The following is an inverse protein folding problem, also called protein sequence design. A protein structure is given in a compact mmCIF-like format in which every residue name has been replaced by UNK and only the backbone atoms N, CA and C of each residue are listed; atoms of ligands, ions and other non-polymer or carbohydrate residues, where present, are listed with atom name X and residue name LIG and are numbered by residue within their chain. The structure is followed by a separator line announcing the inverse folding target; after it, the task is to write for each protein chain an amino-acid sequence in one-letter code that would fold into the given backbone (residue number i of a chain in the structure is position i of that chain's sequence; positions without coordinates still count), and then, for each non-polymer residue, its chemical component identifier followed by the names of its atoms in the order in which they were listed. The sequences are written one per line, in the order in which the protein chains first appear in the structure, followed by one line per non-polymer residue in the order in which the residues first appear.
data_IF_848548416044
#
_entry.id   IF_848548416044
#
_cell.length_a   1.000
_cell.length_b   1.000
_cell.length_c   1.000
_cell.angle_alpha   90.00
_cell.angle_beta   90.00
_cell.angle_gamma   90.00
#
_symmetry.space_group_name_H-M   'P 1'
#
loop_
_entity.id
_entity.type
_entity.pdbx_description
1 polymer ?
#
# COMPACT_ATOMS: atom_id res chain seq x y z
N UNK A 1 -22.31 -5.23 3.83
CA UNK A 1 -21.29 -5.64 3.76
C UNK A 1 -21.37 -7.42 4.08
N UNK A 2 -21.27 -8.47 3.04
CA UNK A 2 -21.45 -9.45 3.16
C UNK A 2 -19.78 -10.13 3.39
N UNK A 3 -20.38 -11.51 3.86
CA UNK A 3 -18.96 -12.01 4.34
C UNK A 3 -18.90 -13.10 3.44
N UNK A 4 -18.30 -13.68 2.05
CA UNK A 4 -17.82 -14.69 1.48
C UNK A 4 -17.12 -15.45 1.65
N UNK A 5 -16.76 -17.10 1.46
CA UNK A 5 -15.68 -17.85 1.92
C UNK A 5 -15.33 -18.21 0.45
N UNK A 6 -13.90 -17.87 0.37
CA UNK A 6 -13.21 -18.21 -1.20
C UNK A 6 -12.36 -19.56 -0.46
N UNK A 7 -12.90 -20.62 -1.41
CA UNK A 7 -11.92 -22.11 -1.31
C UNK A 7 -10.99 -22.43 -2.12
N UNK A 8 -10.42 -23.35 -2.05
CA UNK A 8 -9.06 -23.86 -2.80
C UNK A 8 -7.93 -22.29 -3.11
N UNK A 9 -7.69 -21.60 -2.34
CA UNK A 9 -7.38 -20.43 -2.66
C UNK A 9 -5.80 -20.86 -2.69
N UNK A 10 -4.87 -20.59 -3.94
CA UNK A 10 -3.50 -20.72 -3.85
C UNK A 10 -2.64 -18.93 -3.01
N UNK A 11 -1.60 -19.42 -2.47
CA UNK A 11 -0.87 -18.34 -2.01
C UNK A 11 -0.29 -16.86 -3.09
N UNK A 12 -0.74 -16.07 -2.63
CA UNK A 12 -0.13 -14.60 -3.51
C UNK A 12 -0.83 -13.26 -2.45
N UNK A 13 -0.46 -12.50 -3.52
CA UNK A 13 -1.38 -11.49 -2.81
C UNK A 13 -2.61 -10.92 -4.08
N UNK A 14 -3.24 -10.38 -3.27
CA UNK A 14 -4.72 -10.42 -4.04
C UNK A 14 -4.84 -8.51 -3.49
N UNK A 15 -5.06 -8.10 -4.43
CA UNK A 15 -5.61 -6.80 -5.23
C UNK A 15 -7.29 -6.25 -5.42
N UNK A 16 -8.04 -5.43 -4.86
CA UNK A 16 -9.27 -5.75 -5.43
C UNK A 16 -9.17 -4.21 -6.84
N UNK A 17 -10.06 -5.03 -8.15
CA UNK A 17 -9.94 -4.47 -9.21
C UNK A 17 -10.76 -3.34 -9.60
N UNK A 18 -11.70 -4.46 -9.67
CA UNK A 18 -13.36 -3.71 -9.80
C UNK A 18 -14.08 -5.08 -8.80
N UNK A 19 -15.42 -4.42 -8.83
CA UNK A 19 -16.51 -5.52 -8.33
C UNK A 19 -16.43 -6.84 -8.22
N UNK A 20 -15.96 -7.51 -9.39
CA UNK A 20 -16.02 -8.39 -10.04
C UNK A 20 -14.68 -9.11 -9.70
N UNK A 21 -13.83 -8.51 -9.84
CA UNK A 21 -12.11 -8.98 -10.13
C UNK A 21 -11.27 -8.40 -9.01
N UNK A 22 -10.70 -9.68 -8.71
CA UNK A 22 -9.12 -9.21 -7.84
C UNK A 22 -8.26 -9.02 -8.75
N UNK A 23 -6.99 -8.82 -8.52
CA UNK A 23 -5.54 -9.53 -8.77
C UNK A 23 -5.17 -10.31 -8.37
N UNK A 24 -4.47 -11.37 -8.91
CA UNK A 24 -3.69 -12.07 -7.97
C UNK A 24 -2.21 -12.28 -8.34
N UNK A 25 -1.44 -11.77 -7.34
CA UNK A 25 -0.04 -12.53 -7.73
C UNK A 25 0.63 -13.01 -6.94
N UNK A 26 1.83 -13.75 -7.93
CA UNK A 26 2.02 -15.29 -7.27
C UNK A 26 3.53 -15.02 -7.46
N UNK A 27 4.38 -14.92 -6.66
CA UNK A 27 5.65 -15.08 -6.55
C UNK A 27 6.43 -16.44 -7.41
N UNK A 28 7.10 -16.11 -8.20
CA UNK A 28 7.51 -17.81 -8.66
C UNK A 28 9.31 -17.53 -8.37
N UNK A 29 9.06 -18.84 -7.35
CA UNK A 29 10.27 -18.83 -6.41
C UNK A 29 11.52 -19.37 -7.26
N UNK A 30 11.04 -19.66 -8.48
CA UNK A 30 12.80 -20.18 -9.68
C UNK A 30 13.01 -18.74 -9.41
N UNK A 31 14.52 -18.71 -9.26
CA UNK A 31 15.72 -17.77 -9.60
C UNK A 31 15.87 -18.01 -10.64
N UNK A 32 15.31 -17.44 -11.53
CA UNK A 32 16.12 -17.40 -13.20
C UNK A 32 17.01 -15.93 -13.11
N UNK A 33 18.19 -16.31 -13.14
CA UNK A 33 19.42 -14.91 -13.14
C UNK A 33 19.14 -14.44 -11.76
N UNK A 34 18.92 -13.11 -12.23
CA UNK A 34 18.89 -12.32 -10.61
C UNK A 34 17.38 -11.29 -10.54
N UNK A 35 16.28 -12.21 -10.69
CA UNK A 35 15.10 -11.29 -11.05
C UNK A 35 14.16 -12.49 -10.35
N UNK A 36 13.54 -12.56 -9.27
CA UNK A 36 11.91 -13.37 -9.11
C UNK A 36 11.15 -13.06 -10.00
N UNK A 37 10.61 -13.47 -10.71
CA UNK A 37 9.61 -13.84 -11.58
C UNK A 37 8.31 -13.75 -10.90
N UNK A 38 7.00 -13.26 -11.52
CA UNK A 38 5.77 -12.75 -10.52
C UNK A 38 5.00 -13.39 -11.74
N UNK A 39 4.00 -14.21 -11.29
CA UNK A 39 2.64 -14.72 -12.12
C UNK A 39 1.61 -13.91 -11.67
N UNK A 40 0.91 -13.22 -12.70
CA UNK A 40 -0.08 -12.12 -12.35
C UNK A 40 -1.34 -12.97 -13.07
N UNK A 41 -2.44 -12.56 -11.97
CA UNK A 41 -3.97 -13.29 -12.52
C UNK A 41 -5.15 -11.97 -12.60
N UNK A 42 -5.84 -12.20 -13.47
CA UNK A 42 -7.29 -11.70 -13.22
C UNK A 42 -8.04 -13.28 -12.56
N UNK A 43 -8.54 -12.49 -11.45
CA UNK A 43 -9.13 -13.38 -10.35
C UNK A 43 -10.29 -12.83 -10.05
N UNK A 44 -11.39 -14.33 -10.51
CA UNK A 44 -12.80 -13.73 -10.33
C UNK A 44 -13.10 -14.69 -8.67
N UNK A 45 -13.99 -13.96 -7.60
CA UNK A 45 -13.74 -14.70 -6.42
C UNK A 45 -15.55 -15.49 -6.13
N UNK A 46 -16.22 -15.50 -7.31
CA UNK A 46 -17.23 -15.56 -6.95
C UNK A 46 -17.77 -16.98 -7.60
N UNK A 47 -16.78 -17.57 -8.84
CA UNK A 47 -16.71 -18.71 -9.26
C UNK A 47 -15.58 -19.47 -9.23
N UNK A 48 -14.13 -18.75 -8.93
CA UNK A 48 -13.06 -18.96 -8.66
C UNK A 48 -11.99 -19.08 -10.07
N UNK A 49 -12.90 -18.82 -11.50
CA UNK A 49 -12.30 -18.35 -12.47
C UNK A 49 -10.87 -17.19 -12.22
N UNK A 50 -10.32 -17.87 -12.80
CA UNK A 50 -8.55 -17.12 -13.50
C UNK A 50 -8.11 -17.10 -14.85
N UNK A 51 -7.44 -16.08 -14.76
CA UNK A 51 -7.09 -15.37 -16.31
C UNK A 51 -5.67 -15.09 -16.13
N UNK A 52 -4.70 -15.74 -16.94
CA UNK A 52 -3.49 -15.55 -16.25
C UNK A 52 -2.92 -14.31 -17.30
N UNK A 53 -2.46 -12.92 -16.82
CA UNK A 53 -2.05 -11.71 -17.75
C UNK A 53 -0.67 -11.92 -18.48
N UNK A 54 -0.64 -12.78 -19.64
CA UNK A 54 0.77 -12.72 -20.11
C UNK A 54 0.38 -12.67 -21.80
N UNK A 55 0.46 -11.52 -22.23
CA UNK A 55 0.58 -12.09 -23.40
C UNK A 55 1.78 -11.96 -23.97
N UNK A 56 2.52 -10.80 -24.22
CA UNK A 56 3.92 -10.52 -24.53
C UNK A 56 5.22 -10.37 -23.84
N UNK A 57 4.77 -10.67 -22.83
CA UNK A 57 6.26 -10.44 -21.58
C UNK A 57 6.20 -11.77 -21.19
N UNK A 58 7.48 -12.24 -21.05
CA UNK A 58 7.85 -13.44 -20.57
C UNK A 58 7.58 -13.50 -18.65
N UNK A 59 6.70 -14.32 -18.33
CA UNK A 59 6.06 -14.11 -16.92
C UNK A 59 7.37 -14.40 -15.73
N UNK A 60 8.05 -14.96 -16.43
CA UNK A 60 9.89 -14.59 -15.17
C UNK A 60 10.59 -13.50 -15.25
N UNK A 61 10.11 -12.23 -16.08
CA UNK A 61 10.75 -11.38 -16.36
C UNK A 61 9.93 -10.36 -15.50
N UNK A 62 8.98 -10.23 -15.05
CA UNK A 62 7.90 -9.75 -14.17
C UNK A 62 8.54 -9.69 -13.03
N UNK A 63 9.59 -8.46 -12.62
CA UNK A 63 9.65 -7.91 -11.41
C UNK A 63 9.15 -7.04 -10.72
N UNK A 64 8.01 -6.13 -10.74
CA UNK A 64 7.50 -5.25 -9.47
C UNK A 64 5.94 -5.32 -10.51
N UNK A 65 4.84 -4.84 -9.56
CA UNK A 65 3.94 -4.55 -9.48
C UNK A 65 3.14 -3.24 -9.73
N UNK A 66 2.85 -2.36 -9.97
CA UNK A 66 2.44 -0.89 -9.10
C UNK A 66 1.03 -0.70 -10.01
N UNK A 67 -0.33 -0.46 -8.61
CA UNK A 67 -1.12 -0.78 -8.75
C UNK A 67 -1.73 1.03 -8.10
N UNK A 68 -2.21 1.69 -9.29
CA UNK A 68 -3.21 2.49 -8.58
C UNK A 68 -4.47 2.64 -7.23
N UNK A 69 -5.13 3.55 -7.36
CA UNK A 69 -5.85 3.30 -6.12
C UNK A 69 -7.27 2.12 -6.71
N UNK A 70 -7.49 1.08 -5.73
CA UNK A 70 -9.00 0.62 -5.53
C UNK A 70 -10.03 1.12 -7.18
N UNK A 71 -10.56 0.62 -7.46
CA UNK A 71 -11.63 0.94 -8.79
C UNK A 71 -11.09 1.62 -10.43
N UNK A 72 -9.93 1.08 -10.54
CA UNK A 72 -8.97 1.36 -11.77
C UNK A 72 -8.97 0.25 -12.65
N UNK A 73 -9.23 0.56 -13.84
CA UNK A 73 -9.44 -0.08 -14.71
C UNK A 73 -8.02 0.00 -15.71
N UNK A 74 -6.78 -0.35 -14.56
CA UNK A 74 -5.39 -0.79 -15.23
C UNK A 74 -4.64 -0.60 -14.07
N UNK A 75 -3.34 -1.70 -13.85
CA UNK A 75 -2.21 -1.21 -13.59
C UNK A 75 -1.25 -1.76 -13.99
N UNK A 76 0.33 -1.10 -13.59
CA UNK A 76 1.68 -1.13 -14.19
C UNK A 76 2.36 -2.08 -13.58
N UNK A 77 3.42 -2.64 -14.60
CA UNK A 77 3.94 -3.72 -14.19
C UNK A 77 5.50 -3.39 -15.29
N UNK A 78 6.77 -3.95 -14.50
CA UNK A 78 7.73 -3.96 -14.95
C UNK A 78 8.34 -5.42 -15.28
N UNK A 79 9.08 -5.47 -16.60
CA UNK A 79 10.15 -6.63 -16.78
C UNK A 79 11.45 -5.79 -16.60
N UNK A 80 12.61 -7.20 -16.33
CA UNK A 80 13.97 -7.04 -16.35
C UNK A 80 14.66 -7.51 -17.60
N UNK A 81 15.66 -7.07 -18.35
CA UNK A 81 15.82 -7.84 -19.59
C UNK A 81 17.41 -7.80 -19.15
N UNK A 82 18.57 -8.54 -18.65
CA UNK A 82 19.66 -8.32 -18.69
C UNK A 82 19.92 -7.66 -20.60
N UNK A 83 20.82 -6.78 -20.47
CA UNK A 83 21.71 -6.51 -22.14
C UNK A 83 22.88 -7.18 -22.03
N UNK A 84 23.60 -6.91 -21.07
CA UNK A 84 25.24 -6.96 -20.88
C UNK A 84 25.09 -7.37 -18.99
N UNK A 85 26.42 -7.68 -18.87
CA UNK A 85 26.88 -7.68 -17.20
C UNK A 85 26.37 -6.77 -16.67
N UNK A 86 26.65 -5.14 -17.36
CA UNK A 86 26.14 -4.20 -16.56
C UNK A 86 25.50 -3.20 -16.40
N UNK A 87 24.58 -3.37 -17.36
CA UNK A 87 23.31 -3.04 -18.11
C UNK A 87 21.79 -3.60 -18.22
N UNK A 88 21.02 -3.44 -17.39
CA UNK A 88 19.33 -4.23 -17.83
C UNK A 88 18.43 -3.25 -18.18
N UNK A 89 17.90 -3.45 -19.29
CA UNK A 89 16.78 -2.90 -19.40
C UNK A 89 15.46 -3.23 -18.62
N UNK A 90 14.79 -1.98 -18.43
CA UNK A 90 13.64 -2.01 -17.87
C UNK A 90 12.47 -1.53 -18.90
N UNK A 91 11.75 -2.57 -18.62
CA UNK A 91 10.25 -1.63 -19.67
C UNK A 91 9.16 -2.46 -18.81
N UNK A 92 8.37 -0.49 -18.57
CA UNK A 92 7.37 -0.37 -17.91
C UNK A 92 6.03 -0.37 -18.80
N UNK A 93 5.36 -1.15 -18.41
CA UNK A 93 3.74 -1.85 -18.91
C UNK A 93 2.77 -1.59 -18.25
N UNK A 94 2.11 -0.96 -19.31
CA UNK A 94 0.71 -0.26 -18.58
C UNK A 94 -0.64 -1.99 -19.03
N UNK A 95 -1.57 -2.20 -18.49
CA UNK A 95 -2.43 -3.33 -18.72
C UNK A 95 -3.45 -2.85 -18.31
N UNK A 96 -4.29 -2.31 -19.44
CA UNK A 96 -6.01 -2.27 -19.25
C UNK A 96 -7.04 -3.74 -19.29
N UNK A 97 -7.28 -3.66 -18.14
CA UNK A 97 -8.56 -4.68 -17.52
C UNK A 97 -9.74 -5.13 -18.54
N UNK A 98 -9.95 -3.90 -18.93
CA UNK A 98 -11.61 -3.91 -19.48
C UNK A 98 -11.28 -4.35 -21.26
N UNK A 99 -10.22 -4.20 -21.62
CA UNK A 99 -9.77 -4.21 -22.75
C UNK A 99 -8.73 -5.69 -22.89
N UNK A 100 -8.44 -6.01 -22.02
CA UNK A 100 -7.46 -7.40 -21.74
C UNK A 100 -6.20 -6.75 -22.61
N UNK A 101 -5.97 -6.08 -22.80
CA UNK A 101 -4.45 -5.34 -23.45
C UNK A 101 -3.49 -4.65 -22.58
N UNK A 102 -2.22 -4.73 -23.47
CA UNK A 102 -0.78 -4.10 -22.60
C UNK A 102 -0.39 -3.39 -23.35
N UNK A 103 -0.18 -2.70 -23.09
CA UNK A 103 0.76 -1.42 -23.61
C UNK A 103 2.23 -1.04 -22.69
N UNK A 104 3.35 -0.74 -23.73
CA UNK A 104 4.47 -0.08 -23.22
C UNK A 104 4.41 1.26 -23.04
N UNK A 105 4.55 1.47 -21.82
CA UNK A 105 4.72 3.03 -21.40
C UNK A 105 5.82 3.54 -21.48
N UNK A 106 6.55 2.75 -21.19
CA UNK A 106 8.15 3.92 -20.82
C UNK A 106 9.22 2.35 -20.97
N UNK A 107 10.19 2.84 -21.35
CA UNK A 107 11.90 1.88 -21.43
C UNK A 107 12.79 2.08 -20.70
N UNK A 108 13.93 1.82 -19.92
CA UNK A 108 14.59 2.50 -19.62
C UNK A 108 15.96 1.69 -19.28
N UNK A 109 17.34 1.75 -19.88
CA UNK A 109 18.32 1.16 -19.53
C UNK A 109 18.76 1.80 -18.30
N UNK A 110 19.30 1.15 -17.24
CA UNK A 110 19.64 1.07 -16.12
C UNK A 110 20.93 0.21 -15.79
N UNK A 111 22.38 0.80 -14.92
CA UNK A 111 23.01 -0.09 -14.36
C UNK A 111 22.46 -1.12 -13.24
N UNK A 112 22.97 -2.30 -13.85
CA UNK A 112 22.18 -3.54 -13.03
C UNK A 112 22.48 -3.83 -12.05
N UNK A 113 23.51 -3.31 -11.13
CA UNK A 113 24.11 -3.21 -9.42
C UNK A 113 23.03 -2.37 -8.83
N UNK A 114 22.83 -1.23 -9.88
CA UNK A 114 21.92 -0.35 -8.56
C UNK A 114 20.39 -0.57 -8.72
N UNK A 115 20.11 -1.57 -9.33
CA UNK A 115 18.67 -2.53 -9.34
C UNK A 115 18.42 -3.52 -8.20
N UNK A 116 19.62 -3.03 -7.24
CA UNK A 116 19.54 -4.08 -5.76
C UNK A 116 19.30 -2.59 -5.14
N UNK A 117 19.40 -1.71 -5.20
CA UNK A 117 18.90 -0.56 -4.24
C UNK A 117 17.44 -0.33 -4.31
N UNK A 118 17.71 -0.21 -3.11
CA UNK A 118 15.39 -0.07 -3.03
C UNK A 118 14.66 1.54 -3.38
N UNK A 119 14.12 1.31 -4.05
CA UNK A 119 13.68 2.72 -4.70
C UNK A 119 14.75 3.60 -5.72
N UNK A 120 15.79 2.75 -5.98
CA UNK A 120 16.48 3.00 -7.50
C UNK A 120 15.64 3.80 -8.32
N UNK A 121 14.66 2.82 -8.91
CA UNK A 121 13.86 3.22 -10.03
C UNK A 121 12.47 3.18 -9.48
N UNK A 122 11.38 3.77 -9.04
CA UNK A 122 10.17 3.34 -9.34
C UNK A 122 8.97 4.39 -10.07
N UNK A 123 8.14 4.07 -10.43
CA UNK A 123 6.99 4.35 -10.40
C UNK A 123 5.40 4.73 -10.05
N UNK A 124 4.97 5.78 -10.21
CA UNK A 124 4.01 6.31 -9.40
C UNK A 124 2.99 6.79 -9.91
N UNK A 125 1.78 5.91 -9.92
CA UNK A 125 1.11 6.26 -10.14
C UNK A 125 0.18 7.07 -10.02
N UNK A 126 -0.58 8.02 -10.69
CA UNK A 126 -0.92 9.32 -10.07
C UNK A 126 -2.26 9.19 -10.38
N UNK A 127 -3.31 10.12 -10.40
CA UNK A 127 -4.92 10.01 -10.79
C UNK A 127 -5.08 10.01 -12.01
N UNK A 128 -5.34 9.24 -13.20
CA UNK A 128 -6.05 9.19 -14.16
C UNK A 128 -4.92 8.70 -15.06
N UNK A 129 -4.82 9.20 -15.99
CA UNK A 129 -3.51 8.27 -16.94
C UNK A 129 -1.98 9.05 -16.73
N UNK A 130 -1.89 9.28 -16.12
CA UNK A 130 -0.74 10.07 -15.82
C UNK A 130 0.33 9.01 -14.48
N UNK A 131 1.25 9.24 -14.70
CA UNK A 131 2.72 8.22 -14.48
C UNK A 131 4.06 9.06 -13.73
N UNK A 132 4.45 8.97 -12.95
CA UNK A 132 5.95 9.45 -12.53
C UNK A 132 6.45 8.56 -12.48
N UNK A 133 7.72 8.68 -13.17
CA UNK A 133 8.60 7.82 -13.21
C UNK A 133 10.30 8.54 -12.53
N UNK A 134 10.13 7.52 -11.36
CA UNK A 134 11.69 8.84 -10.55
C UNK A 134 12.88 7.36 -10.09
N UNK A 135 13.88 8.32 -10.52
CA UNK A 135 14.76 7.69 -10.74
C UNK A 135 15.82 8.37 -9.85
N UNK A 136 16.48 7.65 -8.59
CA UNK A 136 17.71 7.93 -8.18
C UNK A 136 18.92 8.18 -8.66
N UNK A 137 19.50 9.26 -8.33
CA UNK A 137 20.65 9.51 -9.06
C UNK A 137 22.35 9.84 -8.25
N UNK A 138 21.58 10.28 -6.72
CA UNK A 138 22.50 10.68 -5.54
C UNK A 138 22.36 10.26 -4.39
N UNK A 139 22.35 10.85 -3.38
CA UNK A 139 22.21 10.96 -1.98
C UNK A 139 21.09 11.65 -2.02
N UNK A 140 20.57 11.16 -0.79
CA UNK A 140 19.38 11.61 -0.33
C UNK A 140 19.34 12.99 0.87
N UNK A 141 18.86 14.32 -0.32
CA UNK A 141 18.94 15.56 0.69
C UNK A 141 20.37 16.46 -0.28
N UNK A 142 20.53 15.77 -1.01
CA UNK A 142 21.54 16.44 -2.30
C UNK A 142 20.34 17.31 -3.47
N UNK A 143 21.29 18.17 -3.41
CA UNK A 143 20.30 18.87 -5.13
C UNK A 143 20.91 17.41 -6.53
N UNK A 144 19.51 17.49 -6.86
CA UNK A 144 19.70 16.73 -8.22
C UNK A 144 19.39 15.33 -8.10
N UNK A 145 19.70 14.59 -6.56
CA UNK A 145 20.03 13.21 -6.03
C UNK A 145 18.39 12.25 -6.59
N UNK A 146 17.43 13.65 -7.55
CA UNK A 146 16.55 12.69 -8.07
C UNK A 146 16.03 13.21 -9.41
N UNK A 147 15.40 12.58 -10.39
CA UNK A 147 15.21 12.89 -11.66
C UNK A 147 13.79 12.13 -12.02
N UNK A 148 13.06 12.57 -12.46
CA UNK A 148 11.85 12.83 -12.95
C UNK A 148 11.21 12.93 -14.42
N UNK A 149 10.45 11.69 -14.61
CA UNK A 149 9.58 11.96 -16.20
C UNK A 149 8.06 11.59 -15.65
N UNK A 150 7.36 12.82 -15.92
CA UNK A 150 5.99 13.10 -16.27
C UNK A 150 5.71 11.81 -17.63
N UNK A 151 4.34 11.17 -17.04
CA UNK A 151 4.20 10.47 -18.78
C UNK A 151 2.47 10.81 -18.40
N UNK A 152 1.72 11.12 -19.61
CA UNK A 152 1.07 11.03 -20.11
C UNK A 152 0.71 9.88 -21.30
N UNK A 153 -0.27 8.89 -20.55
CA UNK A 153 -0.12 7.08 -21.52
C UNK A 153 -1.24 7.45 -22.39
N UNK A 154 -2.84 8.49 -22.12
CA UNK A 154 -3.45 8.35 -22.77
C UNK A 154 -3.02 9.16 -24.16
N UNK A 155 -1.56 10.12 -24.12
CA UNK A 155 -1.46 11.28 -25.22
C UNK A 155 -0.06 10.28 -25.70
N UNK A 156 0.23 9.74 -24.90
CA UNK A 156 1.55 8.81 -25.07
C UNK A 156 2.79 10.35 -25.16
N UNK A 157 2.55 10.91 -24.21
CA UNK A 157 3.36 12.65 -24.14
C UNK A 157 4.39 11.99 -22.91
N UNK A 158 5.59 12.47 -23.02
CA UNK A 158 6.85 12.44 -21.93
C UNK A 158 7.12 13.83 -22.00
N UNK A 159 7.29 14.13 -20.61
CA UNK A 159 8.06 15.07 -20.17
C UNK A 159 9.14 15.28 -18.96
N UNK A 160 10.81 15.44 -19.14
CA UNK A 160 11.24 15.77 -17.90
C UNK A 160 10.83 16.76 -16.73
N UNK A 161 10.82 16.60 -16.05
CA UNK A 161 10.93 17.67 -15.00
C UNK A 161 11.65 18.18 -13.88
N UNK A 162 11.96 19.30 -13.87
CA UNK A 162 12.63 18.92 -12.02
C UNK A 162 11.99 20.08 -11.30
N UNK A 163 12.26 19.56 -9.88
CA UNK A 163 11.66 20.52 -9.20
C UNK A 163 12.61 20.57 -7.80
N UNK A 164 13.29 22.05 -7.33
CA UNK A 164 13.58 21.76 -6.33
C UNK A 164 13.70 20.79 -4.95
N UNK A 165 12.91 20.65 -4.48
CA UNK A 165 12.20 20.10 -3.24
C UNK A 165 12.03 18.43 -3.37
N UNK A 166 11.75 18.01 -4.55
CA UNK A 166 11.66 16.74 -5.37
C UNK A 166 12.97 16.21 -5.61
N UNK A 167 13.69 16.81 -6.31
CA UNK A 167 15.35 16.73 -6.49
C UNK A 167 15.88 16.68 -5.33
N UNK A 168 15.91 16.79 -4.34
CA UNK A 168 16.31 16.40 -3.27
C UNK A 168 16.09 15.30 -2.40
N UNK A 169 14.29 15.66 -2.37
CA UNK A 169 13.91 14.05 -1.17
C UNK A 169 13.30 13.16 -2.05
N UNK A 170 12.57 13.19 -3.17
CA UNK A 170 12.15 12.33 -4.00
C UNK A 170 10.70 12.09 -3.25
N UNK A 171 9.60 11.48 -4.24
CA UNK A 171 8.26 11.04 -4.06
C UNK A 171 8.57 9.73 -3.24
N UNK A 172 8.18 9.83 -1.86
CA UNK A 172 7.98 8.51 -0.89
C UNK A 172 6.91 7.65 -1.44
N UNK A 173 5.90 8.65 -1.48
CA UNK A 173 4.63 8.32 -1.68
C UNK A 173 3.26 8.88 -2.28
N UNK A 174 2.78 8.02 -3.09
CA UNK A 174 1.58 9.08 -3.58
C UNK A 174 0.26 8.16 -2.70
N UNK A 175 -0.96 9.21 -2.31
CA UNK A 175 -2.42 8.11 -1.63
C UNK A 175 -3.49 8.78 -2.67
N UNK A 176 -4.28 8.18 -3.38
CA UNK A 176 -5.46 8.97 -3.88
C UNK A 176 -6.19 9.11 -2.70
N UNK A 177 -7.11 9.92 -2.67
CA UNK A 177 -8.00 10.37 -1.76
C UNK A 177 -9.57 10.49 -2.64
N UNK A 178 -9.87 11.61 -2.58
CA UNK A 178 -11.08 11.61 -3.45
C UNK A 178 -11.51 12.62 -4.58
N UNK A 179 -12.08 12.25 -5.84
CA UNK A 179 -11.78 13.66 -6.87
C UNK A 179 -10.53 13.19 -7.69
N UNK A 180 -10.04 14.40 -7.61
CA UNK A 180 -8.23 14.45 -8.23
C UNK A 180 -7.19 14.64 -7.22
N UNK A 181 -7.66 14.58 -5.97
CA UNK A 181 -6.88 15.23 -4.85
C UNK A 181 -5.94 13.52 -4.55
N UNK A 182 -5.02 13.94 -3.93
CA UNK A 182 -4.17 12.80 -3.48
C UNK A 182 -2.89 13.35 -2.54
N UNK A 183 -3.00 12.62 -1.42
CA UNK A 183 -2.39 12.94 -0.50
C UNK A 183 -0.61 12.19 -0.48
N UNK A 184 -0.13 13.17 -1.04
CA UNK A 184 1.87 12.98 -1.36
C UNK A 184 3.04 13.31 -0.17
N UNK A 185 3.66 12.41 0.43
CA UNK A 185 5.07 12.24 0.98
C UNK A 185 6.20 12.58 0.41
N UNK A 186 6.74 13.61 0.55
CA UNK A 186 8.42 13.97 -0.08
C UNK A 186 9.06 13.76 0.53
N UNK A 187 10.03 12.37 0.48
CA UNK A 187 11.03 11.66 1.83
C UNK A 187 10.48 11.65 3.25
N UNK A 188 11.49 12.40 4.23
CA UNK A 188 10.72 11.99 5.36
C UNK A 188 10.40 14.02 6.13
N UNK A 189 9.95 14.34 4.33
CA UNK A 189 10.23 15.88 4.65
C UNK A 189 9.12 16.73 4.98
N UNK A 190 8.27 16.18 3.90
CA UNK A 190 7.00 17.08 3.63
C UNK A 190 5.41 16.06 3.44
N UNK A 191 4.56 16.16 4.00
CA UNK A 191 3.06 15.80 3.63
C UNK A 191 2.33 17.06 3.97
N UNK A 192 1.38 16.44 2.34
CA UNK A 192 0.66 17.71 1.81
C UNK A 192 -0.34 16.51 0.64
N UNK A 193 -1.37 17.45 0.59
CA UNK A 193 -2.45 17.57 -0.18
C UNK A 193 -2.19 17.85 -1.75
N UNK A 194 -2.47 17.43 -2.53
CA UNK A 194 -2.23 17.88 -3.96
C UNK A 194 -3.40 17.66 -5.25
N UNK A 195 -3.63 18.89 -5.76
CA UNK A 195 -4.54 18.53 -6.98
C UNK A 195 -4.05 17.52 -8.14
N UNK A 196 -4.20 16.58 -8.73
CA UNK A 196 -3.14 15.93 -9.53
C UNK A 196 -3.22 16.84 -10.89
N UNK A 197 -4.39 17.45 -11.43
CA UNK A 197 -4.17 18.15 -12.56
C UNK A 197 -3.07 19.75 -12.15
N UNK A 198 -3.08 20.06 -11.64
CA UNK A 198 -2.43 21.18 -10.83
C UNK A 198 -1.06 20.73 -10.88
N UNK A 199 -1.26 19.82 -10.44
CA UNK A 199 0.41 19.33 -9.85
C UNK A 199 1.07 18.92 -11.32
N UNK A 200 0.11 17.83 -12.49
CA UNK A 200 0.74 17.75 -13.83
C UNK A 200 1.34 19.29 -14.62
N UNK A 201 0.04 20.30 -15.11
CA UNK A 201 0.22 21.38 -15.29
C UNK A 201 1.41 22.10 -14.84
N UNK A 202 1.60 22.16 -13.48
CA UNK A 202 2.44 22.86 -12.80
C UNK A 202 4.25 22.29 -13.10
N UNK A 203 4.44 20.98 -13.20
CA UNK A 203 5.72 20.51 -13.83
C UNK A 203 6.01 20.39 -15.50
N UNK A 204 4.65 20.59 -15.99
CA UNK A 204 4.45 20.92 -17.41
C UNK A 204 5.34 22.26 -18.10
N UNK A 205 4.60 23.95 -17.16
CA UNK A 205 5.40 25.24 -16.90
C UNK A 205 6.61 25.01 -16.30
N UNK A 206 6.68 24.20 -15.80
CA UNK A 206 8.53 24.02 -15.17
C UNK A 206 8.43 24.80 -13.46
N UNK A 207 7.31 24.81 -13.00
CA UNK A 207 7.28 25.57 -11.40
C UNK A 207 8.42 25.00 -11.26
N UNK A 208 9.02 25.80 -9.82
CA UNK A 208 10.38 25.50 -9.21
C UNK A 208 9.59 24.95 -7.78
N UNK A 209 8.55 25.02 -7.38
CA UNK A 209 8.13 24.79 -6.68
C UNK A 209 6.30 24.24 -6.10
N UNK A 210 6.03 22.79 -5.68
CA UNK A 210 4.74 22.37 -5.60
C UNK A 210 3.86 23.04 -5.22
N UNK A 211 2.88 23.09 -5.95
CA UNK A 211 1.80 23.60 -5.15
C UNK A 211 0.60 23.20 -4.52
N UNK A 212 0.35 23.19 -3.15
CA UNK A 212 -0.17 22.03 -2.51
C UNK A 212 -1.74 22.73 -2.31
N UNK A 213 -2.48 21.87 -2.19
CA UNK A 213 -3.58 22.11 -2.54
C UNK A 213 -4.05 22.60 -0.58
N UNK A 214 -3.17 21.58 0.72
CA UNK A 214 -2.60 21.61 1.81
C UNK A 214 -1.78 21.00 1.94
N UNK A 215 -0.99 21.82 2.86
CA UNK A 215 0.28 21.48 3.51
C UNK A 215 0.03 21.10 5.02
N UNK A 216 0.12 19.63 4.96
CA UNK A 216 -0.73 19.52 6.15
C UNK A 216 0.66 19.06 7.79
N UNK A 217 2.42 19.08 6.76
CA UNK A 217 3.07 18.84 7.94
C UNK A 217 4.65 18.87 7.00
N UNK A 218 5.91 19.99 7.61
CA UNK A 218 6.92 20.20 7.40
C UNK A 218 7.66 19.66 8.44
N UNK A 219 8.61 18.27 8.08
CA UNK A 219 9.71 18.11 9.04
C UNK A 219 10.38 19.01 9.18
N UNK A 220 11.27 19.09 11.11
CA UNK A 220 12.50 20.33 11.47
C UNK A 220 13.29 18.86 11.29
N UNK A 221 14.62 19.49 11.30
CA UNK A 221 15.98 18.58 10.97
C UNK A 221 15.60 17.72 12.37
N UNK A 222 14.94 17.42 13.63
CA UNK A 222 14.95 16.33 14.03
C UNK A 222 13.37 15.61 14.00
N UNK A 223 12.67 15.40 13.39
CA UNK A 223 11.51 15.61 12.79
C UNK A 223 11.89 14.80 11.75
N UNK A 224 10.58 13.47 11.71
CA UNK A 224 10.85 12.59 10.48
C UNK A 224 9.11 12.42 10.30
N UNK A 225 8.71 12.15 9.07
CA UNK A 225 7.60 12.34 8.67
C UNK A 225 7.59 10.20 8.06
N UNK A 226 6.62 9.80 8.62
CA UNK A 226 6.43 8.49 8.32
C UNK A 226 4.78 7.87 8.04
N UNK A 227 5.38 6.40 7.20
CA UNK A 227 3.89 5.73 7.33
C UNK A 227 2.31 6.26 7.03
N UNK A 228 2.49 7.28 5.84
CA UNK A 228 1.28 7.54 5.18
C UNK A 228 0.22 6.84 4.60
N UNK A 229 -0.71 6.38 4.76
CA UNK A 229 -1.83 5.71 4.55
C UNK A 229 -3.16 6.43 4.24
N UNK A 230 -4.21 6.30 3.63
CA UNK A 230 -5.36 6.40 3.26
C UNK A 230 -6.24 5.68 4.59
N UNK A 231 -7.00 5.71 5.33
CA UNK A 231 -8.13 4.97 5.83
C UNK A 231 -9.53 5.84 5.85
N UNK A 232 -10.11 5.01 5.16
CA UNK A 232 -11.60 5.68 4.81
C UNK A 232 -11.91 6.95 4.26
N UNK A 233 -12.07 8.16 4.83
CA UNK A 233 -12.28 9.67 4.24
C UNK A 233 -11.25 10.57 5.07
N UNK A 234 -10.17 9.68 5.42
CA UNK A 234 -8.74 10.23 6.64
C UNK A 234 -7.43 9.52 6.02
N UNK A 235 -6.40 10.80 6.12
CA UNK A 235 -5.09 10.65 5.83
C UNK A 235 -4.61 10.47 6.65
N UNK A 236 -3.47 9.03 7.02
CA UNK A 236 -3.15 8.54 8.40
C UNK A 236 -1.52 8.52 8.06
N UNK A 237 -0.76 9.40 8.65
CA UNK A 237 0.69 9.45 8.96
C UNK A 237 1.17 9.46 10.36
N UNK A 238 2.23 9.31 10.49
CA UNK A 238 3.31 9.40 12.03
C UNK A 238 3.86 10.54 11.69
N UNK A 239 4.21 11.58 12.74
CA UNK A 239 5.23 12.12 12.72
C UNK A 239 6.10 12.21 14.28
N UNK A 240 7.54 11.21 14.20
CA UNK A 240 8.66 11.40 14.93
C UNK A 240 9.26 12.23 15.26
N UNK A 241 9.56 12.26 16.75
CA UNK A 241 10.97 13.03 17.11
C UNK A 241 11.86 12.69 17.56
N UNK A 242 12.57 12.54 17.28
CA UNK A 242 14.21 11.86 17.62
C UNK A 242 14.71 12.40 18.69
N UNK A 243 14.34 13.74 19.30
CA UNK A 243 15.25 14.63 20.06
C UNK A 243 14.46 14.52 21.32
N UNK A 244 13.25 14.61 21.41
CA UNK A 244 12.02 13.81 21.88
C UNK A 244 11.75 12.82 22.70
N UNK A 245 12.05 11.92 22.04
CA UNK A 245 12.22 9.99 21.95
C UNK A 245 10.01 10.50 22.16
N UNK A 246 9.89 11.15 21.05
CA UNK A 246 8.19 11.05 21.28
C UNK A 246 7.52 10.88 19.51
N UNK A 247 6.23 9.88 19.53
CA UNK A 247 5.85 9.56 18.15
C UNK A 247 4.28 10.41 18.14
N UNK A 248 4.08 11.01 17.05
CA UNK A 248 2.94 11.86 16.91
C UNK A 248 2.06 10.77 16.37
N UNK A 249 0.96 10.37 15.91
CA UNK A 249 0.02 9.96 15.04
C UNK A 249 -1.34 10.89 14.32
N UNK A 250 -1.26 11.49 13.79
CA UNK A 250 -1.81 12.59 12.45
C UNK A 250 -3.07 11.64 11.73
N UNK A 251 -4.02 12.41 12.22
CA UNK A 251 -5.08 11.89 11.32
C UNK A 251 -5.96 13.17 10.82
N UNK A 252 -5.99 13.13 9.40
CA UNK A 252 -6.00 13.82 8.70
C UNK A 252 -7.81 13.55 7.56
N UNK A 253 -8.63 14.45 8.30
CA UNK A 253 -9.83 14.09 7.64
C UNK A 253 -10.19 14.94 6.22
N UNK A 254 -10.12 14.53 4.81
CA UNK A 254 -9.78 16.05 3.65
C UNK A 254 -11.36 16.13 3.01
N UNK A 255 -12.70 15.44 3.78
CA UNK A 255 -13.38 15.82 3.42
C UNK A 255 -13.80 17.23 4.35
N UNK A 256 -13.88 17.25 5.51
CA UNK A 256 -13.87 18.35 6.58
C UNK A 256 -12.59 19.17 6.88
N UNK A 257 -11.68 19.14 6.13
CA UNK A 257 -10.46 19.76 6.32
C UNK A 257 -10.36 19.38 8.37
N UNK A 258 -9.84 18.26 8.51
CA UNK A 258 -9.89 18.80 10.21
C UNK A 258 -8.66 18.09 10.33
N UNK A 259 -7.95 18.53 10.80
CA UNK A 259 -6.37 17.51 11.58
C UNK A 259 -6.92 17.31 12.71
N UNK A 260 -6.35 16.31 13.63
CA UNK A 260 -6.36 15.79 14.68
C UNK A 260 -5.04 15.01 14.72
N UNK A 261 -4.45 15.51 16.50
CA UNK A 261 -3.32 15.10 16.25
C UNK A 261 -3.54 14.15 17.71
N UNK A 262 -2.91 12.64 17.66
CA UNK A 262 -2.35 12.10 18.98
C UNK A 262 -1.16 11.99 19.27
N UNK A 263 -1.23 11.88 20.63
CA UNK A 263 0.47 11.52 21.34
C UNK A 263 0.38 10.33 21.20
N UNK A 264 1.39 9.62 21.12
CA UNK A 264 2.10 8.02 21.63
C UNK A 264 3.27 8.81 22.27
N UNK A 265 3.48 8.04 23.62
CA UNK A 265 4.03 8.65 25.01
C UNK A 265 5.68 8.20 24.46
N UNK A 266 5.97 7.77 23.83
CA UNK A 266 7.84 7.23 23.37
C UNK A 266 7.95 6.35 22.17
N UNK A 267 8.90 6.91 22.07
CA UNK A 267 9.16 5.92 20.40
C UNK A 267 9.46 4.48 20.66
N UNK A 268 10.19 4.07 21.83
CA UNK A 268 10.12 2.98 22.43
C UNK A 268 8.73 2.06 22.82
N UNK A 269 7.65 2.41 22.84
CA UNK A 269 6.58 2.37 23.33
C UNK A 269 5.50 2.46 21.85
N UNK A 270 6.11 3.04 20.96
CA UNK A 270 5.18 3.52 19.69
C UNK A 270 4.44 2.31 19.07
N UNK A 271 3.50 2.13 19.43
CA UNK A 271 2.58 1.01 18.65
C UNK A 271 3.29 1.22 17.34
N UNK A 272 3.49 -0.46 16.39
CA UNK A 272 3.11 -0.49 15.59
C UNK A 272 2.22 0.26 14.59
N UNK A 273 2.90 1.09 13.44
CA UNK A 273 1.88 2.20 13.45
C UNK A 273 1.02 1.28 12.20
N UNK A 274 1.56 0.04 11.86
CA UNK A 274 0.16 -1.65 10.92
C UNK A 274 -0.39 -1.40 11.79
N UNK A 275 -0.51 -1.89 12.85
CA UNK A 275 -1.83 -1.90 13.72
C UNK A 275 -2.43 -0.39 14.28
N UNK A 276 -2.67 0.29 14.14
CA UNK A 276 -3.35 1.61 14.11
C UNK A 276 -4.19 1.70 12.83
N UNK A 277 -5.56 1.63 13.48
CA UNK A 277 -6.87 1.83 12.43
C UNK A 277 -7.90 3.14 13.15
N UNK A 278 -8.61 3.89 12.06
CA UNK A 278 -10.02 4.53 12.82
C UNK A 278 -11.02 3.92 12.27
N UNK A 279 -11.41 3.63 13.45
CA UNK A 279 -13.13 3.13 13.29
C UNK A 279 -13.90 4.09 13.82
N UNK A 280 -15.07 4.27 13.13
CA UNK A 280 -16.05 5.57 13.01
C UNK A 280 -15.39 6.78 13.86
N UNK A 281 -14.56 6.89 13.39
CA UNK A 281 -13.58 8.61 13.68
C UNK A 281 -12.71 7.85 14.68
N UNK A 282 -12.40 7.13 15.90
CA UNK A 282 -11.64 7.19 16.61
C UNK A 282 -10.53 6.00 16.14
N UNK A 283 -9.21 6.56 16.42
CA UNK A 283 -8.39 6.16 15.85
C UNK A 283 -7.97 4.84 17.53
N UNK A 284 -7.35 3.35 17.46
CA UNK A 284 -7.45 2.25 18.27
C UNK A 284 -5.94 1.87 17.57
N UNK A 285 -5.18 1.50 18.75
CA UNK A 285 -4.06 0.64 18.58
C UNK A 285 -4.41 -0.77 18.92
N UNK A 286 -4.08 -1.65 18.41
CA UNK A 286 -3.88 -2.91 18.36
C UNK A 286 -2.78 -3.79 18.74
N UNK A 287 -2.55 -3.60 19.79
CA UNK A 287 -1.04 -3.72 20.62
C UNK A 287 -0.94 -5.16 20.58
N UNK A 288 -0.08 -6.26 19.92
CA UNK A 288 0.22 -7.38 20.16
C UNK A 288 1.29 -7.84 21.29
N UNK A 289 0.91 -8.53 21.63
CA UNK A 289 1.91 -9.05 23.58
C UNK A 289 2.04 -10.66 23.25
N UNK A 290 3.15 -11.14 24.22
CA UNK A 290 2.64 -12.82 24.66
C UNK A 290 1.80 -13.13 25.33
N UNK A 291 0.54 -12.13 25.91
CA UNK A 291 -0.34 -11.83 26.83
C UNK A 291 -1.29 -11.79 26.00
N UNK A 292 -1.72 -11.54 24.84
CA UNK A 292 -2.16 -11.48 23.79
C UNK A 292 -2.53 -10.07 22.80
N UNK A 293 -3.60 -9.67 22.40
CA UNK A 293 -3.38 -8.39 21.90
C UNK A 293 -4.69 -7.50 22.70
N UNK A 294 -3.81 -6.10 22.83
CA UNK A 294 -4.49 -4.84 23.32
C UNK A 294 -5.47 -4.00 22.53
N UNK A 295 -6.96 -4.15 22.30
CA UNK A 295 -7.17 -2.67 21.68
C UNK A 295 -7.33 -1.79 22.64
N UNK A 296 -6.33 -0.23 22.38
CA UNK A 296 -6.15 0.59 23.15
C UNK A 296 -6.91 1.91 22.35
N UNK A 297 -8.03 2.78 22.58
CA UNK A 297 -8.27 3.84 22.20
C UNK A 297 -7.03 4.97 22.10
N UNK A 298 -6.99 5.58 21.35
CA UNK A 298 -6.04 6.17 21.27
C UNK A 298 -6.20 7.61 21.89
N UNK A 299 -7.89 8.22 21.99
CA UNK A 299 -7.99 9.37 22.55
C UNK A 299 -8.01 8.97 23.81
N UNK A 300 -8.48 8.14 24.47
CA UNK A 300 -8.76 7.77 26.26
C UNK A 300 -7.53 7.44 26.53
N UNK A 301 -6.81 6.58 25.93
CA UNK A 301 -5.08 5.79 26.22
C UNK A 301 -5.93 4.56 27.22
N UNK A 302 -7.01 4.10 26.67
CA UNK A 302 -7.50 2.82 27.67
C UNK A 302 -7.70 1.70 26.59
N UNK A 303 -7.65 0.92 27.67
CA UNK A 303 -7.61 -0.69 26.92
C UNK A 303 -9.04 -0.64 26.78
N UNK A 304 -9.94 -0.58 25.69
CA UNK A 304 -11.09 -1.11 25.70
C UNK A 304 -11.09 -2.82 25.32
N UNK A 305 -10.45 -3.63 24.65
CA UNK A 305 -10.69 -5.13 24.78
C UNK A 305 -8.86 -5.86 24.89
N UNK A 306 -9.39 -6.98 25.41
CA UNK A 306 -8.53 -7.87 25.58
C UNK A 306 -8.47 -9.28 24.85
N UNK A 307 -7.91 -9.49 23.78
CA UNK A 307 -8.00 -10.96 23.26
C UNK A 307 -6.74 -11.24 23.69
N UNK A 308 -7.40 -13.10 23.90
CA UNK A 308 -6.61 -13.80 24.41
C UNK A 308 -4.80 -14.22 23.44
N UNK A 309 -3.75 -14.89 23.93
CA UNK A 309 -2.81 -14.91 23.42
C UNK A 309 -2.63 -15.88 22.04
N UNK A 310 -3.60 -16.44 21.79
CA UNK A 310 -3.80 -17.62 21.01
C UNK A 310 -4.39 -17.14 19.83
N UNK A 311 -5.43 -16.01 20.32
CA UNK A 311 -5.65 -14.86 18.94
C UNK A 311 -5.35 -14.16 18.56
N UNK A 312 -4.92 -14.37 17.10
CA UNK A 312 -4.35 -12.87 16.29
C UNK A 312 -5.31 -12.24 15.80
N UNK A 313 -5.44 -10.69 15.39
CA UNK A 313 -6.10 -9.90 14.67
C UNK A 313 -5.57 -9.56 13.35
N UNK A 314 -6.29 -10.57 12.79
CA UNK A 314 -5.90 -10.70 10.62
C UNK A 314 -6.18 -9.62 10.14
N UNK A 315 -7.39 -8.89 10.41
CA UNK A 315 -7.63 -7.88 9.04
C UNK A 315 -8.30 -6.81 10.39
N UNK A 316 -8.32 -5.52 10.04
CA UNK A 316 -8.95 -4.37 10.46
C UNK A 316 -9.53 -3.31 9.56
N UNK A 317 -11.03 -3.18 9.14
CA UNK A 317 -10.87 -2.03 8.64
C UNK A 317 -12.87 -1.73 8.48
N UNK A 318 -12.85 -0.86 8.93
CA UNK A 318 -14.33 0.18 9.01
C UNK A 318 -14.82 -0.37 10.34
N UNK A 319 -15.58 -1.03 10.54
CA UNK A 319 -15.91 -1.78 12.09
C UNK A 319 -15.87 -3.02 11.81
N UNK A 320 -15.10 -3.58 11.35
CA UNK A 320 -14.71 -5.06 10.94
C UNK A 320 -13.81 -5.47 11.68
N UNK A 321 -13.65 -6.30 12.80
CA UNK A 321 -12.46 -7.06 13.01
C UNK A 321 -12.52 -8.81 12.51
N UNK A 322 -11.30 -9.12 11.52
CA UNK A 322 -10.81 -10.52 11.95
C UNK A 322 -9.79 -10.65 12.66
N UNK A 323 -10.31 -12.00 13.43
CA UNK A 323 -9.67 -12.91 14.00
C UNK A 323 -9.30 -14.62 13.47
N UNK A 324 -8.03 -14.67 13.85
CA UNK A 324 -7.85 -16.36 13.86
C UNK A 324 -7.29 -16.70 15.69
N UNK A 325 -7.99 -18.14 15.80
CA UNK A 325 -7.35 -18.85 16.61
C UNK A 325 -6.34 -19.93 16.30
N UNK A 326 -5.42 -19.83 16.62
CA UNK A 326 -4.13 -20.86 16.89
C UNK A 326 -4.16 -21.62 18.09
N UNK A 327 -4.87 -22.73 17.65
CA UNK A 327 -4.83 -23.91 19.07
C UNK A 327 -3.72 -24.48 18.98
N UNK A 328 -2.60 -24.37 20.00
CA UNK A 328 -0.98 -24.86 20.17
C UNK A 328 -1.24 -25.37 20.09
N UNK A 329 -0.95 -26.92 19.66
CA UNK A 329 -0.69 -28.34 19.92
C UNK A 329 -0.35 -28.69 20.88
N UNK A 330 -1.02 -28.98 22.21
CA UNK A 330 -0.29 -29.59 23.95
C UNK A 330 -1.04 -31.28 23.83
N UNK A 331 -1.69 -31.89 22.87
CA UNK A 331 -1.64 -33.14 22.65
C UNK A 331 -1.93 -34.26 21.19
N UNK A 332 -1.22 -35.52 21.46
CA UNK A 332 -0.92 -35.68 20.34
C UNK A 332 -2.36 -36.70 19.55
N UNK A 333 -3.93 -36.33 20.11
CA UNK A 333 -5.47 -36.43 20.08
C UNK A 333 -6.40 -35.04 19.46
N UNK A 334 -5.42 -34.03 19.80
CA UNK A 334 -6.41 -33.05 19.34
C UNK A 334 -5.65 -32.55 17.37
N UNK A 335 -7.36 -32.73 16.52
CA UNK A 335 -6.56 -32.20 15.06
C UNK A 335 -6.72 -30.75 15.57
N UNK A 336 -5.55 -29.98 14.44
CA UNK A 336 -5.69 -28.19 14.35
C UNK A 336 -6.89 -28.18 13.82
N UNK A 337 -7.60 -26.98 14.74
CA UNK A 337 -9.24 -26.56 14.23
C UNK A 337 -8.68 -24.92 14.41
N UNK A 338 -8.38 -24.16 13.62
CA UNK A 338 -8.10 -22.96 13.04
C UNK A 338 -9.81 -22.80 13.15
N UNK A 339 -10.04 -21.58 13.67
CA UNK A 339 -11.17 -20.92 13.87
C UNK A 339 -10.61 -19.19 13.08
N UNK A 340 -11.78 -18.71 12.33
CA UNK A 340 -11.88 -17.63 11.73
C UNK A 340 -13.02 -17.07 12.06
N UNK A 341 -12.98 -15.96 13.31
CA UNK A 341 -14.23 -15.10 13.58
C UNK A 341 -13.79 -13.97 13.12
N UNK A 342 -15.11 -13.35 13.03
CA UNK A 342 -15.73 -11.85 12.65
C UNK A 342 -16.66 -10.99 13.31
N UNK A 343 -16.08 -9.62 14.04
CA UNK A 343 -16.15 -9.20 14.38
C UNK A 343 -16.88 -7.63 13.86
N UNK A 344 -18.27 -7.10 14.87
CA UNK A 344 -18.58 -5.66 14.59
C UNK A 344 -18.09 -4.95 15.49
N UNK A 345 -16.88 -4.37 15.34
CA UNK A 345 -16.59 -2.78 16.41
C UNK A 345 -17.95 -2.43 16.88
N UNK A 346 -17.74 -1.77 17.88
CA UNK A 346 -17.32 -2.30 19.40
C UNK A 346 -17.65 -3.63 19.86
N UNK A 347 -18.70 -4.11 19.20
CA UNK A 347 -19.01 -5.40 19.80
C UNK A 347 -18.20 -6.45 20.04
N UNK A 348 -17.81 -6.75 20.59
CA UNK A 348 -16.35 -7.71 20.57
C UNK A 348 -16.52 -9.10 20.92
N UNK A 349 -18.05 -9.25 21.60
CA UNK A 349 -18.15 -10.46 22.48
C UNK A 349 -18.98 -11.23 21.39
N UNK A 350 -19.42 -11.14 20.57
CA UNK A 350 -20.61 -11.86 19.56
C UNK A 350 -19.69 -11.65 17.99
N UNK A 351 -19.41 -12.87 17.82
CA UNK A 351 -18.77 -13.10 16.07
C UNK A 351 -20.49 -13.13 15.16
N UNK A 352 -20.09 -12.09 14.67
CA UNK A 352 -21.14 -12.19 13.52
C UNK A 352 -20.65 -13.36 11.96
N UNK A 353 -19.91 -13.63 12.48
CA UNK A 353 -19.15 -14.73 11.42
C UNK A 353 -18.50 -15.94 12.01
N UNK A 354 -18.88 -17.30 11.51
CA UNK A 354 -17.59 -18.02 12.49
C UNK A 354 -17.28 -19.37 11.44
N UNK A 355 -15.90 -19.65 11.34
CA UNK A 355 -15.57 -20.78 10.31
C UNK A 355 -14.69 -21.84 11.17
N UNK A 356 -14.22 -23.09 10.76
CA UNK A 356 -13.77 -23.81 11.05
C UNK A 356 -12.83 -24.04 9.90
N UNK A 357 -12.67 -23.28 9.21
CA UNK A 357 -11.49 -23.62 7.84
C UNK A 357 -10.06 -22.66 8.43
N UNK A 358 -9.26 -23.43 7.61
CA UNK A 358 -7.80 -22.83 8.00
C UNK A 358 -7.31 -21.79 7.31
N UNK A 359 -7.22 -20.25 7.67
CA UNK A 359 -7.24 -18.85 7.81
C UNK A 359 -6.15 -18.84 6.60
N UNK A 360 -6.36 -18.32 5.71
CA UNK A 360 -5.29 -18.10 4.64
C UNK A 360 -5.10 -16.64 4.19
N UNK A 361 -5.98 -15.77 4.66
CA UNK A 361 -5.94 -14.17 4.56
C UNK A 361 -7.41 -13.72 4.38
N UNK A 362 -7.67 -12.59 3.97
CA UNK A 362 -8.47 -12.07 3.94
C UNK A 362 -8.56 -10.11 3.46
N UNK A 363 -9.53 -9.91 2.58
CA UNK A 363 -9.77 -8.45 1.84
C UNK A 363 -10.96 -7.90 1.85
N UNK A 364 -11.21 -6.77 2.09
CA UNK A 364 -12.52 -6.20 1.72
C UNK A 364 -12.00 -6.26 0.08
N UNK A 365 -13.36 -6.36 -0.60
CA UNK A 365 -13.70 -6.33 -2.10
C UNK A 365 -14.69 -5.37 -2.12
N UNK A 366 -15.17 -4.53 -2.72
CA UNK A 366 -16.03 -3.39 -2.38
C UNK A 366 -17.06 -3.52 -1.10
N UNK A 367 -18.21 -4.04 -1.11
CA UNK A 367 -19.51 -3.79 0.25
C UNK A 367 -18.94 -5.29 0.52
N UNK A 368 -18.20 -6.67 0.02
CA UNK A 368 -17.90 -7.86 0.81
C UNK A 368 -16.66 -7.82 1.28
N UNK A 369 -16.35 -8.62 2.16
CA UNK A 369 -15.25 -9.34 3.13
C UNK A 369 -14.99 -11.37 2.62
N UNK A 370 -13.87 -10.77 1.76
CA UNK A 370 -13.74 -11.78 1.05
C UNK A 370 -12.86 -12.85 2.13
N UNK A 371 -12.71 -13.94 2.43
CA UNK A 371 -12.07 -14.64 3.39
C UNK A 371 -11.76 -15.87 2.64
N UNK A 372 -10.19 -16.29 2.62
CA UNK A 372 -9.21 -17.10 1.70
C UNK A 372 -9.26 -18.47 2.94
N UNK A 373 -9.74 -19.85 2.32
CA UNK A 373 -9.61 -21.01 3.68
C UNK A 373 -9.09 -21.96 2.60
N UNK A 374 -8.12 -22.83 3.51
CA UNK A 374 -7.53 -23.94 2.71
C UNK A 374 -7.53 -24.91 3.56
#
# INVERSE_FOLDING_TARGET
MDIKLVKNFEEGMYIPVNREILLQIIDDNRRLEQFNGKHIFLFNPANNERFEILPEVPKFNVTKIYYGSEERDYFVFTSAKMINEHETQITFYWYQISLQETFIIHTQIVPTDRLREPDYLKVLVLAQDFCVFETKNGEYGNKDSYSFLLKDVKNNKELEFQNEELGRFGIDKIVPLSGNLCGIKIGNKTIGVINVNQFVSDMVIGLEKINYTDILDNASDTMQLAHMRKYNNTLLYTKRDVSADSEEVVIYDYDNKVKRVRLNSRISEAADFKNICVISGVPYNFLESDKGTRIINLNTQKTEYKLPADVCVEYVQDDIIVTSEHVKKMSIFRKENDFVEVFRFPDMHHAIYKTRDKFKGCIKHFDDLLIFVG
#
